data_IF_502293700098
#
_entry.id   IF_502293700098
#
_cell.length_a   1.000
_cell.length_b   1.000
_cell.length_c   1.000
_cell.angle_alpha   90.00
_cell.angle_beta   90.00
_cell.angle_gamma   90.00
#
_symmetry.space_group_name_H-M   'P 1'
#
loop_
_entity.id
_entity.type
_entity.pdbx_description
1 polymer ?
#
# COMPACT_ATOMS: atom_id res chain seq x y z
N UNK A 1 -0.26 -0.60 37.89
CA UNK A 1 -1.98 0.03 37.66
C UNK A 1 -1.58 0.75 36.55
N UNK A 2 -0.69 1.74 36.51
CA UNK A 2 0.34 2.53 35.46
C UNK A 2 -0.14 1.38 33.65
N UNK A 3 0.91 0.39 33.84
CA UNK A 3 1.00 -0.14 32.58
C UNK A 3 -0.45 -0.87 32.09
N UNK A 4 -1.36 -1.16 32.74
CA UNK A 4 -2.59 -1.74 32.95
C UNK A 4 -3.51 -0.76 32.01
N UNK A 5 -3.33 0.79 32.53
CA UNK A 5 -3.99 1.85 32.15
C UNK A 5 -3.46 1.59 30.43
N UNK A 6 -2.07 1.87 30.51
CA UNK A 6 -1.67 1.93 29.10
C UNK A 6 -1.90 1.19 28.05
N UNK A 7 -1.92 -0.17 28.27
CA UNK A 7 -2.54 -1.36 27.48
C UNK A 7 -3.77 -0.95 27.19
N UNK A 8 -4.53 -0.67 28.26
CA UNK A 8 -6.27 -0.19 27.68
C UNK A 8 -6.26 0.90 26.99
N UNK A 9 -5.55 1.67 26.94
CA UNK A 9 -5.10 3.30 26.16
C UNK A 9 -4.86 2.93 24.93
N UNK A 10 -3.97 1.84 24.71
CA UNK A 10 -3.35 0.94 23.24
C UNK A 10 -4.50 0.42 22.53
N UNK A 11 -5.17 -0.27 23.56
CA UNK A 11 -6.19 -1.20 22.96
C UNK A 11 -7.09 -0.10 22.22
N UNK A 12 -7.50 0.52 22.83
CA UNK A 12 -8.73 1.64 22.69
C UNK A 12 -8.45 2.52 21.29
N UNK A 13 -7.03 3.01 21.51
CA UNK A 13 -6.63 3.58 20.19
C UNK A 13 -6.37 2.74 19.06
N UNK A 14 -5.66 1.91 19.29
CA UNK A 14 -5.70 0.96 17.83
C UNK A 14 -6.94 0.56 17.45
N UNK A 15 -8.18 0.62 18.11
CA UNK A 15 -9.19 0.22 17.75
C UNK A 15 -10.00 0.97 17.38
N UNK A 16 -9.64 2.68 17.55
CA UNK A 16 -10.27 3.83 17.08
C UNK A 16 -9.16 4.15 15.42
N UNK A 17 -8.27 3.62 15.16
CA UNK A 17 -7.43 4.17 14.28
C UNK A 17 -7.60 3.62 13.12
N UNK A 18 -8.02 1.97 13.33
CA UNK A 18 -8.78 1.12 11.88
C UNK A 18 -9.93 2.00 11.52
N UNK A 19 -10.99 2.43 12.08
CA UNK A 19 -12.19 3.05 11.09
C UNK A 19 -11.85 4.20 10.92
N UNK A 20 -10.78 4.86 11.59
CA UNK A 20 -10.88 6.10 11.02
C UNK A 20 -9.96 6.18 9.84
N UNK A 21 -9.05 5.15 9.48
CA UNK A 21 -8.08 5.02 8.44
C UNK A 21 -9.11 4.52 7.08
N UNK A 22 -9.62 3.98 7.32
CA UNK A 22 -10.84 3.33 6.60
C UNK A 22 -12.05 4.60 5.69
N UNK A 23 -11.83 5.38 7.28
CA UNK A 23 -12.45 6.47 6.72
C UNK A 23 -12.63 7.45 6.02
N UNK A 24 -11.51 7.65 6.13
CA UNK A 24 -10.28 8.98 5.57
C UNK A 24 -10.35 8.46 3.78
N UNK A 25 -9.52 7.30 4.01
CA UNK A 25 -9.70 6.75 2.34
C UNK A 25 -10.71 7.28 1.19
N UNK A 26 -11.90 6.27 2.09
CA UNK A 26 -13.64 6.74 2.08
C UNK A 26 -14.01 7.93 1.27
N UNK A 27 -13.44 8.91 2.44
CA UNK A 27 -13.62 10.29 2.20
C UNK A 27 -13.39 10.79 1.15
N UNK A 28 -11.75 10.65 0.86
CA UNK A 28 -11.08 10.95 -0.60
C UNK A 28 -11.75 10.53 -1.78
N UNK A 29 -12.07 9.00 -1.40
CA UNK A 29 -12.55 8.76 -2.52
C UNK A 29 -14.03 9.26 -2.91
N UNK A 30 -15.32 9.35 -2.02
CA UNK A 30 -16.14 10.05 -2.61
C UNK A 30 -16.14 11.48 -3.07
N UNK A 31 -15.01 11.98 -3.28
CA UNK A 31 -14.75 13.19 -3.67
C UNK A 31 -14.93 13.11 -5.22
N UNK A 32 -14.50 12.14 -5.42
CA UNK A 32 -14.15 11.60 -6.97
C UNK A 32 -15.94 10.51 -7.42
N UNK A 33 -16.23 9.62 -6.07
CA UNK A 33 -17.22 8.78 -6.83
C UNK A 33 -19.22 9.37 -6.90
N UNK A 34 -19.16 10.59 -5.99
CA UNK A 34 -20.29 11.10 -5.73
C UNK A 34 -20.53 12.39 -7.01
N UNK A 35 -19.19 12.56 -7.88
CA UNK A 35 -19.57 13.49 -8.97
C UNK A 35 -19.83 12.64 -10.05
N UNK A 36 -20.96 13.46 -11.01
CA UNK A 36 -21.14 12.68 -12.35
C UNK A 36 -20.20 12.36 -13.37
N UNK A 37 -19.04 12.64 -13.19
CA UNK A 37 -18.66 12.77 -14.29
C UNK A 37 -17.98 10.98 -14.56
N UNK A 38 -18.15 10.86 -15.95
CA UNK A 38 -18.18 9.46 -16.63
C UNK A 38 -16.72 8.76 -16.02
N UNK A 39 -16.56 7.68 -15.42
CA UNK A 39 -15.67 7.05 -14.83
C UNK A 39 -15.53 7.01 -13.43
N UNK A 40 -15.38 8.36 -12.91
CA UNK A 40 -15.83 8.51 -11.47
C UNK A 40 -16.91 8.20 -10.65
N UNK A 41 -18.40 8.19 -11.14
CA UNK A 41 -19.57 7.70 -10.64
C UNK A 41 -19.50 6.29 -10.16
N UNK A 42 -18.41 5.57 -9.13
CA UNK A 42 -18.58 4.65 -9.34
C UNK A 42 -19.05 4.16 -7.79
N UNK A 43 -19.56 2.86 -6.82
CA UNK A 43 -19.97 2.43 -5.71
C UNK A 43 -18.52 2.19 -5.03
N UNK A 44 -17.65 0.82 -6.18
CA UNK A 44 -16.69 0.59 -5.94
C UNK A 44 -15.16 1.37 -5.20
N UNK A 45 -15.46 2.56 -5.87
CA UNK A 45 -14.32 3.56 -5.40
C UNK A 45 -13.76 3.47 -3.88
N UNK A 46 -15.02 3.68 -2.98
CA UNK A 46 -14.64 3.87 -1.81
C UNK A 46 -13.50 2.94 -1.34
N UNK A 47 -13.73 1.17 -1.04
CA UNK A 47 -13.18 0.01 -0.58
C UNK A 47 -11.94 0.00 -1.89
N UNK A 48 -12.24 0.37 -3.15
CA UNK A 48 -11.02 0.53 -3.96
C UNK A 48 -9.90 1.54 -3.49
N UNK A 49 -10.28 2.66 -2.91
CA UNK A 49 -9.33 3.58 -2.59
C UNK A 49 -8.66 3.11 -1.11
N UNK A 50 -9.40 2.41 -0.38
CA UNK A 50 -8.88 1.96 0.93
C UNK A 50 -7.80 1.23 0.66
N UNK A 51 -8.59 -0.06 -0.18
CA UNK A 51 -7.13 -1.06 -0.45
C UNK A 51 -6.07 -0.58 -1.02
N UNK A 52 -6.30 0.31 -1.94
CA UNK A 52 -4.46 1.05 -3.16
C UNK A 52 -3.96 1.86 -1.64
N UNK A 53 -4.83 2.60 -1.03
CA UNK A 53 -4.05 2.65 0.66
C UNK A 53 -3.00 2.12 1.19
N UNK A 54 -3.74 0.90 1.96
CA UNK A 54 -2.81 0.09 2.32
C UNK A 54 -2.23 -0.49 1.41
N UNK A 55 -2.39 -0.91 0.49
CA UNK A 55 -1.41 -1.48 -0.52
C UNK A 55 -0.09 -0.69 -1.13
N UNK A 56 -0.32 0.50 -1.48
CA UNK A 56 0.68 1.56 -1.66
C UNK A 56 1.38 2.01 -0.29
N UNK A 57 0.78 1.77 0.74
CA UNK A 57 1.25 2.14 2.31
C UNK A 57 2.05 0.85 2.44
N UNK A 58 1.77 -0.47 2.46
CA UNK A 58 2.91 -1.80 2.55
C UNK A 58 4.10 -1.36 2.31
N UNK A 59 4.04 -0.85 0.81
CA UNK A 59 5.06 -1.14 0.04
C UNK A 59 5.86 -0.23 0.48
N UNK A 60 5.57 1.61 0.58
CA UNK A 60 6.65 2.14 1.14
C UNK A 60 6.62 1.85 2.53
N UNK A 61 6.22 1.23 3.41
CA UNK A 61 6.95 0.78 4.35
C UNK A 61 8.01 -0.34 4.54
N UNK A 62 7.53 -0.93 3.67
CA UNK A 62 8.71 -2.22 3.20
C UNK A 62 10.16 -1.12 2.79
N UNK A 63 10.23 -0.71 1.83
CA UNK A 63 11.32 0.63 1.57
C UNK A 63 11.45 1.09 2.54
N UNK A 64 10.75 1.83 3.71
CA UNK A 64 11.57 2.39 4.37
C UNK A 64 12.05 1.45 5.61
N UNK A 65 11.61 0.65 6.16
CA UNK A 65 12.16 -0.75 6.58
C UNK A 65 13.60 -1.35 5.99
N UNK A 66 13.60 -1.52 4.15
CA UNK A 66 15.10 -1.74 3.90
C UNK A 66 15.97 -1.01 4.42
N UNK A 67 15.71 0.48 4.04
CA UNK A 67 17.10 1.72 3.95
C UNK A 67 17.07 1.67 5.56
N UNK A 68 16.50 1.33 6.06
CA UNK A 68 16.90 1.84 7.81
C UNK A 68 17.58 0.41 8.02
N UNK A 69 17.36 -0.36 8.06
CA UNK A 69 18.29 -1.94 8.25
C UNK A 69 19.00 -1.76 7.88
N UNK A 70 19.89 -1.39 6.57
CA UNK A 70 20.55 -1.25 5.73
C UNK A 70 21.93 0.14 6.81
N UNK A 71 20.92 1.02 6.62
CA UNK A 71 21.88 2.51 7.09
C UNK A 71 21.92 2.56 8.50
N UNK A 72 21.16 2.04 9.20
CA UNK A 72 21.41 1.96 10.87
C UNK A 72 21.77 0.38 11.45
N UNK A 73 22.41 -1.09 10.73
CA UNK A 73 22.83 -2.08 10.90
C UNK A 73 21.56 -2.36 12.12
N UNK A 74 20.38 -2.82 11.89
CA UNK A 74 19.16 -3.19 12.47
C UNK A 74 18.71 -4.68 11.85
N UNK A 75 19.84 -5.38 11.56
CA UNK A 75 19.24 -6.84 10.63
C UNK A 75 18.95 -7.53 11.89
N UNK A 76 19.52 -7.38 13.23
CA UNK A 76 19.02 -8.62 14.46
C UNK A 76 17.37 -8.23 14.56
N UNK A 77 17.09 -6.88 14.49
CA UNK A 77 15.57 -6.21 14.94
C UNK A 77 14.94 -6.61 13.77
N UNK A 78 15.58 -5.95 12.42
CA UNK A 78 14.64 -6.10 11.43
C UNK A 78 14.71 -7.85 10.53
N UNK A 79 14.44 -8.70 11.04
CA UNK A 79 15.05 -10.14 10.26
C UNK A 79 13.94 -10.41 9.07
N UNK A 80 14.80 -11.17 8.31
CA UNK A 80 14.12 -11.72 7.25
C UNK A 80 12.33 -12.03 6.96
N UNK A 81 12.00 -12.64 8.33
CA UNK A 81 10.77 -13.44 8.75
C UNK A 81 9.75 -11.97 8.75
N UNK A 82 10.32 -10.98 8.78
CA UNK A 82 9.28 -9.76 9.25
C UNK A 82 9.04 -9.29 7.35
N UNK A 83 10.26 -9.81 6.59
CA UNK A 83 9.85 -9.51 5.36
C UNK A 83 9.10 -10.15 4.47
N UNK A 84 9.45 -11.19 4.64
CA UNK A 84 7.90 -12.27 4.35
C UNK A 84 7.03 -12.52 4.66
N UNK A 85 6.38 -11.59 5.70
CA UNK A 85 5.37 -11.69 6.36
C UNK A 85 4.37 -10.43 5.64
N UNK A 86 5.40 -9.51 5.72
CA UNK A 86 4.89 -7.95 5.07
C UNK A 86 5.10 -8.71 3.27
N UNK A 87 5.55 -9.38 2.60
CA UNK A 87 5.74 -9.77 1.48
C UNK A 87 3.99 -10.39 1.07
N UNK A 88 3.91 -11.54 1.92
CA UNK A 88 2.64 -12.24 1.87
C UNK A 88 1.70 -11.55 1.91
N UNK A 89 1.62 -10.17 2.65
CA UNK A 89 0.52 -9.29 3.04
C UNK A 89 0.25 -8.39 1.11
N UNK A 90 1.63 -7.62 1.22
CA UNK A 90 2.16 -6.97 -0.23
C UNK A 90 1.05 -8.11 -1.43
N UNK A 91 1.16 -9.32 -1.21
CA UNK A 91 1.26 -10.22 -2.35
C UNK A 91 -0.49 -10.25 -2.28
N UNK A 92 -1.31 -10.79 -1.15
CA UNK A 92 -2.58 -10.60 -1.54
C UNK A 92 -3.30 -9.50 -1.60
N UNK A 93 -2.28 -8.19 -0.83
CA UNK A 93 -3.16 -6.54 -1.37
C UNK A 93 -2.98 -6.57 -2.94
N UNK A 94 -2.19 -7.43 -3.61
CA UNK A 94 -2.34 -6.96 -5.24
C UNK A 94 -2.96 -8.14 -5.69
N UNK A 95 -3.37 -8.73 -5.08
CA UNK A 95 -4.86 -9.96 -5.82
C UNK A 95 -5.74 -8.99 -5.70
N UNK A 96 -5.86 -8.66 -4.29
CA UNK A 96 -6.47 -7.90 -4.19
C UNK A 96 -7.64 -6.42 -5.20
N UNK A 97 -6.40 -5.71 -5.08
CA UNK A 97 -6.26 -4.38 -5.94
C UNK A 97 -6.82 -4.91 -7.59
N UNK A 98 -5.76 -5.95 -7.76
CA UNK A 98 -6.12 -6.39 -9.47
C UNK A 98 -7.57 -7.11 -9.42
N UNK A 99 -8.56 -7.71 -8.17
CA UNK A 99 -9.62 -8.26 -8.64
C UNK A 99 -10.20 -6.47 -8.44
N UNK A 100 -10.41 -5.53 -7.78
CA UNK A 100 -11.18 -4.02 -7.72
C UNK A 100 -10.86 -3.46 -9.15
N UNK A 101 -9.59 -3.65 -9.40
CA UNK A 101 -9.21 -2.80 -10.76
C UNK A 101 -10.34 -3.54 -11.86
N UNK A 102 -9.75 -5.14 -11.98
CA UNK A 102 -10.70 -5.74 -13.12
C UNK A 102 -12.00 -5.69 -12.53
N UNK A 103 -12.81 -5.75 -11.98
CA UNK A 103 -14.12 -5.83 -11.72
C UNK A 103 -14.77 -4.36 -12.04
N UNK A 104 -14.14 -2.82 -11.88
CA UNK A 104 -14.61 -1.69 -12.58
C UNK A 104 -14.27 -1.57 -13.64
N UNK A 105 -13.35 -2.12 -14.70
CA UNK A 105 -12.86 -2.37 -15.72
C UNK A 105 -14.06 -2.97 -16.82
N UNK A 106 -14.46 -3.91 -16.31
CA UNK A 106 -15.59 -4.95 -16.54
C UNK A 106 -16.79 -4.69 -16.61
N UNK A 107 -17.17 -4.33 -15.46
CA UNK A 107 -18.26 -3.39 -15.30
C UNK A 107 -18.71 -2.45 -16.21
N UNK A 108 -17.42 -1.23 -16.39
CA UNK A 108 -17.70 -0.59 -17.52
C UNK A 108 -18.17 -0.92 -18.62
N UNK A 109 -17.06 -1.89 -19.16
CA UNK A 109 -17.21 -2.66 -20.50
C UNK A 109 -18.80 -3.20 -20.47
N UNK A 110 -19.00 -4.04 -19.46
CA UNK A 110 -20.28 -4.71 -19.58
C UNK A 110 -21.56 -3.41 -19.58
N UNK A 111 -21.40 -2.61 -19.20
CA UNK A 111 -22.52 -1.32 -19.32
C UNK A 111 -22.76 -0.29 -20.37
N UNK A 112 -21.05 -0.42 -21.30
CA UNK A 112 -21.62 -0.16 -22.67
C UNK A 112 -21.78 1.10 -22.86
N UNK A 113 -22.08 2.21 -22.18
CA UNK A 113 -22.20 3.61 -21.92
C UNK A 113 -21.61 4.16 -22.41
N UNK A 114 -21.95 5.21 -23.49
CA UNK A 114 -20.77 5.79 -24.55
C UNK A 114 -19.77 6.70 -24.31
N UNK A 115 -20.59 7.85 -22.77
CA UNK A 115 -19.79 8.08 -22.36
C UNK A 115 -18.58 7.93 -21.46
N UNK A 116 -18.69 6.62 -20.62
CA UNK A 116 -17.93 6.13 -19.96
C UNK A 116 -16.52 5.24 -21.25
N UNK A 117 -17.26 4.68 -22.27
CA UNK A 117 -16.43 4.02 -23.59
C UNK A 117 -15.14 5.05 -23.75
N UNK A 118 -15.38 5.97 -24.18
CA UNK A 118 -14.71 7.36 -25.16
C UNK A 118 -13.39 7.05 -23.74
N UNK A 119 -14.05 7.02 -22.41
CA UNK A 119 -12.49 7.36 -21.51
C UNK A 119 -11.33 5.97 -21.21
N UNK A 120 -13.28 4.56 -21.19
CA UNK A 120 -12.22 3.67 -21.17
C UNK A 120 -11.18 2.78 -22.09
N UNK A 121 -11.55 3.52 -23.72
CA UNK A 121 -10.62 3.32 -24.95
C UNK A 121 -9.39 3.89 -24.52
N UNK A 122 -9.34 5.39 -24.54
CA UNK A 122 -8.33 6.22 -24.05
C UNK A 122 -7.41 5.67 -23.44
N UNK A 123 -7.60 4.41 -22.54
CA UNK A 123 -7.08 4.13 -21.46
C UNK A 123 -6.72 2.43 -22.16
N UNK A 124 -7.16 1.88 -22.90
CA UNK A 124 -6.75 0.47 -22.80
C UNK A 124 -6.16 0.34 -24.52
N UNK A 125 -6.67 1.58 -25.46
CA UNK A 125 -5.92 1.55 -26.76
C UNK A 125 -5.21 2.73 -27.41
N UNK A 126 -5.88 3.75 -26.49
CA UNK A 126 -5.59 4.75 -26.95
C UNK A 126 -3.96 5.63 -26.05
N UNK A 127 -3.99 6.83 -25.93
CA UNK A 127 -3.04 8.09 -25.69
C UNK A 127 -2.59 7.12 -24.20
N UNK A 128 -3.64 6.89 -23.24
CA UNK A 128 -3.14 6.61 -22.27
C UNK A 128 -2.83 4.90 -21.84
N UNK A 129 -3.02 4.27 -23.12
CA UNK A 129 -2.48 2.65 -23.24
C UNK A 129 -0.93 2.50 -22.39
N UNK A 130 -0.11 3.06 -22.75
CA UNK A 130 0.91 3.23 -22.28
C UNK A 130 1.23 2.83 -20.77
N UNK A 131 0.77 4.16 -20.34
CA UNK A 131 0.68 4.27 -19.00
C UNK A 131 -0.42 3.08 -17.81
N UNK A 132 -1.34 3.04 -18.44
CA UNK A 132 -2.42 1.83 -18.05
C UNK A 132 -1.80 0.70 -17.84
N UNK A 133 -1.24 0.16 -19.07
CA UNK A 133 -0.46 -1.73 -18.97
C UNK A 133 0.81 -1.22 -18.55
N UNK A 134 1.90 0.01 -17.80
CA UNK A 134 2.28 -0.04 -17.06
C UNK A 134 2.15 0.16 -15.51
N UNK A 135 0.84 0.59 -15.28
CA UNK A 135 0.00 0.61 -13.75
C UNK A 135 0.00 -0.95 -13.50
N UNK A 136 -0.61 -1.79 -14.81
CA UNK A 136 -0.91 -3.01 -14.21
C UNK A 136 0.16 -3.83 -14.32
N UNK A 137 1.38 -3.66 -15.01
CA UNK A 137 2.52 -4.50 -14.69
C UNK A 137 3.40 -4.00 -13.51
N UNK A 138 2.84 -2.99 -13.21
CA UNK A 138 3.85 -2.54 -11.73
C UNK A 138 3.10 -2.86 -10.45
N UNK A 139 1.71 -2.49 -10.54
CA UNK A 139 1.00 -3.20 -9.57
C UNK A 139 0.58 -4.23 -9.17
N UNK A 140 0.38 -5.72 -10.34
CA UNK A 140 0.45 -6.85 -10.41
C UNK A 140 1.35 -7.55 -11.25
N UNK A 141 2.10 -7.49 -12.51
CA UNK A 141 2.31 -8.56 -12.66
C UNK A 141 3.63 -8.84 -12.27
N UNK A 142 4.29 -7.41 -12.22
CA UNK A 142 5.66 -7.76 -11.27
C UNK A 142 6.21 -8.15 -9.74
N UNK A 143 4.98 -7.46 -9.48
CA UNK A 143 4.79 -7.79 -7.82
C UNK A 143 4.55 -9.12 -7.75
N UNK A 144 3.35 -10.21 -8.27
CA UNK A 144 2.63 -11.05 -8.28
C UNK A 144 4.39 -12.06 -8.91
N UNK A 145 4.68 -12.15 -9.67
CA UNK A 145 5.97 -12.86 -10.22
C UNK A 145 6.75 -13.01 -9.34
N UNK A 146 7.59 -11.64 -8.57
CA UNK A 146 8.46 -11.58 -7.67
C UNK A 146 7.98 -12.40 -6.53
N UNK A 147 6.97 -12.60 -6.17
CA UNK A 147 6.56 -12.43 -4.65
C UNK A 147 5.95 -14.06 -4.93
N UNK A 148 5.68 -14.13 -5.99
CA UNK A 148 5.45 -16.02 -6.04
C UNK A 148 6.35 -16.76 -6.03
N UNK A 149 7.82 -16.49 -6.05
CA UNK A 149 8.88 -16.81 -6.03
C UNK A 149 9.50 -17.38 -4.94
N UNK A 150 10.50 -17.72 -4.56
CA UNK A 150 11.47 -18.10 -3.61
C UNK A 150 11.68 -16.80 -3.03
N UNK A 151 11.95 -16.10 -4.26
CA UNK A 151 12.51 -14.42 -3.76
C UNK A 151 11.66 -13.65 -2.42
N UNK A 152 10.12 -13.88 -2.42
CA UNK A 152 9.06 -13.86 -1.50
C UNK A 152 10.09 -13.32 0.19
N UNK A 153 10.99 -14.53 0.11
CA UNK A 153 11.48 -14.54 1.66
C UNK A 153 12.86 -13.89 1.92
N UNK A 154 13.34 -12.90 1.12
CA UNK A 154 14.67 -12.03 0.80
C UNK A 154 13.81 -10.89 1.12
N UNK A 155 15.20 -10.05 1.44
CA UNK A 155 14.92 -8.59 1.39
C UNK A 155 14.91 -7.74 0.66
N UNK A 156 15.65 -8.19 -0.43
CA UNK A 156 15.85 -7.99 -1.77
C UNK A 156 14.40 -8.09 -2.61
N UNK A 157 14.02 -9.50 -2.77
CA UNK A 157 12.88 -9.49 -3.65
C UNK A 157 11.67 -8.57 -2.63
N UNK A 158 11.26 -8.55 -1.36
CA UNK A 158 10.87 -7.22 -1.04
C UNK A 158 10.75 -6.00 -1.57
N UNK A 159 11.89 -5.70 -1.80
CA UNK A 159 12.34 -4.14 -2.17
C UNK A 159 12.24 -4.28 -3.77
N UNK A 160 12.27 -5.07 -4.57
CA UNK A 160 12.15 -5.12 -6.04
C UNK A 160 10.28 -5.47 -6.39
N UNK A 161 9.82 -5.54 -5.47
CA UNK A 161 8.31 -5.80 -5.94
C UNK A 161 7.93 -4.54 -5.03
N UNK A 162 8.48 -3.89 -3.99
CA UNK A 162 7.64 -2.73 -3.46
C UNK A 162 8.09 -1.58 -4.15
N UNK A 163 9.51 -1.16 -4.98
CA UNK A 163 9.27 -0.16 -5.81
C UNK A 163 8.79 0.26 -6.85
N UNK A 164 8.36 -0.86 -7.32
CA UNK A 164 7.51 -0.71 -8.80
C UNK A 164 6.14 -0.20 -8.26
N UNK A 165 5.43 -1.07 -7.22
CA UNK A 165 4.01 -0.90 -6.36
C UNK A 165 4.04 0.86 -6.17
N UNK A 166 4.76 1.56 -5.54
CA UNK A 166 4.70 2.42 -5.61
C UNK A 166 4.68 3.43 -6.36
N UNK A 167 5.27 3.18 -7.79
CA UNK A 167 5.19 4.16 -8.89
C UNK A 167 3.88 3.43 -8.96
N UNK A 168 3.68 2.28 -9.61
CA UNK A 168 2.21 2.05 -9.97
C UNK A 168 1.12 2.56 -9.49
N UNK A 169 0.82 2.63 -8.41
CA UNK A 169 -0.09 3.54 -7.35
C UNK A 169 -0.15 4.38 -7.40
N UNK A 170 1.24 5.35 -7.80
CA UNK A 170 0.90 7.18 -8.45
C UNK A 170 0.62 6.83 -9.74
N UNK A 171 0.89 5.81 -10.34
CA UNK A 171 0.18 5.87 -12.34
C UNK A 171 -1.40 5.65 -11.83
N UNK A 172 -1.85 5.08 -11.41
CA UNK A 172 -2.97 4.23 -10.78
C UNK A 172 -4.19 5.74 -10.42
N UNK A 173 -3.83 6.83 -9.58
CA UNK A 173 -4.25 8.31 -9.10
C UNK A 173 -4.37 8.99 -10.20
N UNK A 174 -3.24 9.17 -11.27
CA UNK A 174 -2.82 9.82 -12.80
C UNK A 174 -3.85 9.30 -13.50
N UNK A 175 -4.02 7.66 -13.82
CA UNK A 175 -5.31 7.45 -14.80
C UNK A 175 -6.48 7.76 -14.35
N UNK A 176 -6.50 7.51 -13.29
CA UNK A 176 -8.20 8.00 -12.47
C UNK A 176 -8.72 9.54 -12.76
N UNK A 177 -7.58 10.40 -12.48
CA UNK A 177 -7.91 12.15 -12.53
C UNK A 177 -7.44 12.29 -14.26
N UNK A 178 -6.48 12.15 -14.95
CA UNK A 178 -6.53 12.96 -15.30
C UNK A 178 -6.89 12.62 -16.96
N UNK A 179 -7.53 11.37 -17.75
CA UNK A 179 -8.16 11.13 -18.66
C UNK A 179 -9.47 11.37 -18.26
N UNK A 180 -10.08 11.16 -17.41
CA UNK A 180 -11.13 11.61 -17.26
C UNK A 180 -11.59 13.11 -16.66
N UNK A 181 -10.88 13.86 -16.64
CA UNK A 181 -10.80 15.37 -16.67
C UNK A 181 -10.84 15.58 -18.32
N UNK A 182 -9.80 15.37 -19.21
CA UNK A 182 -9.80 15.41 -20.51
C UNK A 182 -10.87 14.99 -21.43
N UNK A 183 -11.73 14.43 -20.55
CA UNK A 183 -12.91 13.52 -21.75
C UNK A 183 -14.37 14.19 -20.68
N UNK A 184 -14.46 15.66 -20.91
CA UNK A 184 -14.92 16.30 -20.04
C UNK A 184 -16.47 15.69 -20.70
N UNK A 185 -17.84 15.36 -19.74
CA UNK A 185 -18.73 14.69 -19.98
C UNK A 185 -20.02 16.12 -21.11
N UNK A 186 -19.48 16.91 -20.81
CA UNK A 186 -20.18 18.22 -21.99
C UNK A 186 -19.15 18.29 -23.15
N UNK A 187 -19.40 19.04 -24.25
CA UNK A 187 -19.01 18.70 -25.59
C UNK A 187 -18.06 20.21 -25.46
N UNK A 188 -16.88 20.31 -24.27
CA UNK A 188 -15.78 21.20 -24.60
C UNK A 188 -15.01 20.70 -25.41
N UNK A 189 -14.09 21.50 -25.53
CA UNK A 189 -12.57 20.98 -26.38
C UNK A 189 -11.98 19.93 -25.36
N UNK A 190 -11.56 18.76 -26.04
CA UNK A 190 -10.42 17.71 -25.33
C UNK A 190 -9.29 18.48 -25.25
N UNK A 191 -8.88 18.61 -23.73
CA UNK A 191 -7.51 19.18 -23.83
C UNK A 191 -6.32 17.85 -23.87
N UNK A 192 -4.94 18.36 -23.36
CA UNK A 192 -3.85 17.47 -23.48
C UNK A 192 -3.07 18.15 -22.34
N UNK A 193 -3.07 16.86 -21.10
CA UNK A 193 -2.63 17.29 -20.10
C UNK A 193 -0.77 16.96 -20.39
N UNK A 194 -0.22 17.84 -20.33
CA UNK A 194 1.50 17.75 -20.46
C UNK A 194 1.87 18.28 -18.84
N UNK A 195 2.38 17.97 -17.64
CA UNK A 195 2.96 18.39 -16.34
C UNK A 195 4.53 19.33 -16.89
N UNK A 196 4.11 20.93 -16.34
CA UNK A 196 4.55 21.49 -16.27
C UNK A 196 6.27 21.30 -15.40
N UNK A 197 6.90 21.86 -15.81
CA UNK A 197 8.24 21.76 -14.84
C UNK A 197 8.21 22.03 -13.20
N UNK A 198 7.28 23.16 -12.93
CA UNK A 198 6.72 23.56 -11.72
C UNK A 198 5.96 22.42 -10.74
N UNK A 199 5.11 21.55 -11.57
CA UNK A 199 4.38 20.29 -10.96
C UNK A 199 5.09 19.24 -10.72
N UNK A 200 6.15 19.52 -11.28
CA UNK A 200 7.21 18.27 -11.17
C UNK A 200 7.98 18.52 -9.90
N UNK A 201 8.14 19.78 -10.09
CA UNK A 201 9.34 20.17 -8.81
C UNK A 201 8.64 20.88 -7.67
N UNK A 202 7.35 20.44 -7.58
CA UNK A 202 6.40 20.79 -6.38
C UNK A 202 6.69 19.16 -5.90
N UNK A 203 6.22 18.20 -7.02
CA UNK A 203 6.43 16.72 -6.18
C UNK A 203 7.77 16.15 -6.01
N UNK A 204 8.82 16.80 -6.71
CA UNK A 204 9.88 16.29 -6.15
C UNK A 204 10.50 16.98 -4.95
N UNK A 205 9.65 18.11 -4.66
CA UNK A 205 10.05 19.04 -3.29
C UNK A 205 9.22 18.14 -2.22
N UNK A 206 7.85 17.78 -2.38
CA UNK A 206 7.51 17.11 -1.54
C UNK A 206 7.98 15.85 -0.98
N UNK A 207 8.21 15.23 -2.09
CA UNK A 207 9.33 13.70 -1.69
C UNK A 207 10.46 14.08 -0.96
N UNK A 208 11.32 15.28 -1.50
CA UNK A 208 12.30 15.55 -0.45
C UNK A 208 12.33 16.16 0.77
N UNK A 209 11.14 16.87 1.27
CA UNK A 209 10.32 17.14 2.43
C UNK A 209 10.23 16.04 3.48
N UNK A 210 9.14 14.81 2.62
CA UNK A 210 9.15 13.81 3.55
C UNK A 210 10.59 12.87 3.91
N UNK A 211 11.50 12.81 2.83
CA UNK A 211 12.77 12.52 2.84
C UNK A 211 13.16 12.50 4.13
N UNK A 212 13.20 14.06 4.30
CA UNK A 212 13.97 15.10 4.91
C UNK A 212 13.39 14.59 6.85
N UNK A 213 12.35 14.97 7.01
CA UNK A 213 11.82 15.06 7.78
C UNK A 213 11.37 13.34 8.87
N UNK A 214 11.91 12.36 7.57
CA UNK A 214 11.47 11.06 8.27
C UNK A 214 12.75 10.35 8.36
N UNK A 215 14.53 11.37 8.03
CA UNK A 215 15.55 11.18 8.62
C UNK A 215 15.74 11.96 10.00
N UNK A 216 15.23 13.30 9.90
CA UNK A 216 15.15 13.88 11.41
C UNK A 216 14.17 13.24 12.38
N UNK A 217 13.39 12.83 12.01
CA UNK A 217 12.78 11.81 13.20
C UNK A 217 13.35 10.48 13.83
N UNK A 218 14.02 9.87 12.86
CA UNK A 218 15.01 8.95 13.17
C UNK A 218 16.44 9.07 13.70
N UNK A 219 16.25 10.16 13.36
CA UNK A 219 17.72 10.62 14.33
C UNK A 219 17.24 11.18 16.02
N UNK A 220 15.75 12.03 16.22
CA UNK A 220 15.60 12.48 16.96
C UNK A 220 15.25 11.63 17.94
N UNK A 221 14.54 10.58 17.62
CA UNK A 221 13.64 9.00 18.26
C UNK A 221 14.16 8.25 18.46
N UNK A 222 14.18 7.09 19.19
CA UNK A 222 14.06 5.69 19.02
C UNK A 222 13.20 5.08 18.09
N UNK A 223 14.27 4.40 17.14
CA UNK A 223 13.65 3.58 15.86
C UNK A 223 12.72 2.62 15.96
N UNK A 224 13.36 1.53 17.18
CA UNK A 224 12.72 0.32 17.67
C UNK A 224 12.25 1.11 19.16
N UNK A 225 10.94 0.44 19.37
CA UNK A 225 10.43 0.55 20.45
C UNK A 225 11.01 -0.65 21.72
N UNK A 226 12.31 -0.06 22.14
CA UNK A 226 12.91 -1.35 22.86
C UNK A 226 11.87 -2.30 24.22
N UNK A 227 10.91 -1.23 24.88
CA UNK A 227 9.48 -2.00 25.90
C UNK A 227 9.44 -3.35 24.95
N UNK A 228 8.76 -2.75 23.73
CA UNK A 228 7.93 -3.88 23.34
C UNK A 228 8.45 -4.88 22.62
N UNK A 229 9.73 -4.47 21.74
CA UNK A 229 10.84 -5.96 21.75
C UNK A 229 11.11 -6.66 22.93
N UNK A 230 11.68 -5.98 24.21
CA UNK A 230 11.50 -6.82 25.64
C UNK A 230 10.65 -7.70 25.85
N UNK A 231 9.60 -6.93 25.75
CA UNK A 231 7.96 -7.95 26.54
C UNK A 231 7.80 -9.44 25.70
N UNK A 232 7.84 -9.03 23.95
CA UNK A 232 8.12 -9.92 22.35
C UNK A 232 9.06 -10.80 22.78
N UNK A 233 10.15 -10.35 23.33
CA UNK A 233 11.03 -11.66 24.14
C UNK A 233 10.95 -12.46 24.89
N UNK A 234 10.65 -11.80 25.82
CA UNK A 234 9.30 -12.52 27.56
C UNK A 234 8.90 -13.68 27.03
N UNK A 235 7.93 -13.30 26.38
CA UNK A 235 6.49 -13.94 26.11
C UNK A 235 7.14 -14.84 24.89
N UNK A 236 7.75 -14.66 24.04
CA UNK A 236 8.26 -15.81 23.18
C UNK A 236 8.70 -16.91 24.03
N UNK A 237 9.87 -16.82 24.84
CA UNK A 237 10.34 -17.55 25.63
C UNK A 237 9.23 -18.27 26.40
N UNK A 238 8.72 -17.47 27.11
CA UNK A 238 7.75 -18.25 27.66
C UNK A 238 6.75 -19.58 27.20
N UNK A 239 6.52 -18.65 25.66
CA UNK A 239 5.40 -19.99 24.82
C UNK A 239 6.45 -20.87 24.01
N UNK A 240 7.28 -20.52 23.90
CA UNK A 240 8.35 -22.02 23.71
C UNK A 240 8.75 -23.13 24.43
N UNK A 241 8.79 -22.26 25.97
CA UNK A 241 8.98 -23.67 26.91
C UNK A 241 7.92 -24.24 27.14
N UNK A 242 6.85 -23.84 27.13
CA UNK A 242 5.50 -24.34 27.51
C UNK A 242 5.32 -25.47 26.29
N UNK A 243 5.63 -24.90 24.85
CA UNK A 243 5.45 -25.73 23.72
C UNK A 243 6.73 -26.98 23.81
N UNK A 244 7.70 -26.65 24.15
CA UNK A 244 9.04 -27.90 24.65
C UNK A 244 8.60 -28.64 25.48
N UNK A 245 7.85 -28.33 26.65
CA UNK A 245 7.31 -28.81 27.95
C UNK A 245 6.22 -30.05 27.55
N UNK A 246 5.91 -29.61 26.69
CA UNK A 246 4.59 -30.03 26.32
C UNK A 246 5.02 -32.12 25.23
N UNK A 247 6.35 -31.18 24.85
CA UNK A 247 6.83 -33.03 24.29
C UNK A 247 7.31 -33.80 24.89
N UNK A 248 7.38 -33.05 26.27
CA UNK A 248 8.11 -34.58 27.27
C UNK A 248 7.30 -35.18 28.17
N UNK A 249 6.94 -36.18 28.64
CA UNK A 249 6.05 -37.34 28.38
C UNK A 249 6.43 -36.63 30.34
N UNK A 250 4.77 -36.69 30.56
CA UNK A 250 4.34 -36.00 32.23
C UNK A 250 5.26 -36.81 33.00
N UNK A 251 6.13 -37.10 33.29
CA UNK A 251 7.04 -38.01 34.58
C UNK A 251 8.50 -37.56 35.01
N UNK A 252 9.02 -36.81 33.95
CA UNK A 252 10.34 -37.13 34.49
C UNK A 252 10.60 -35.81 34.27
N UNK A 253 10.71 -35.17 35.56
CA UNK A 253 11.18 -34.02 35.65
C UNK A 253 12.65 -33.93 36.12
N UNK A 254 13.64 -33.60 35.51
CA UNK A 254 15.16 -32.64 35.74
C UNK A 254 15.29 -32.38 36.74
#
# INVERSE_FOLDING_TARGET
MQRHILEKCIAVMALVVIPVAVSVHTVVSYVFSMTIQPMWHSAIFGPYFVVGAIFSGIAALIIAMAVLRSAYGLQEYLRPIHFENLNILLLVMSCLWFYFTFSEYLTTWYGAEPEHMVIFYSKMTGAYAPLFWLMIATCFVIPFGVLVSPLRKTVSGAVIASVPVCVGMWLERFLIVVPTLVHPRLPYATGSYCPSWVEVSLFAGCLAAFALLYIVFTRLFPIVSIWEVREGQEHAISEVSERIASYFPKGEKA
#
